data_IF_312856216570
#
_entry.id   IF_312856216570
#
_cell.length_a   1.000
_cell.length_b   1.000
_cell.length_c   1.000
_cell.angle_alpha   90.00
_cell.angle_beta   90.00
_cell.angle_gamma   90.00
#
_symmetry.space_group_name_H-M   'P 1'
#
loop_
_entity.id
_entity.type
_entity.pdbx_description
1 polymer ?
#
# COMPACT_ATOMS: atom_id res chain seq x y z
N UNK A 1 -72.84 10.98 1.11
CA UNK A 1 -71.71 10.20 0.49
C UNK A 1 -70.56 11.40 0.08
N UNK A 2 -69.55 11.07 1.07
CA UNK A 2 -68.17 10.14 1.28
C UNK A 2 -67.38 10.30 -0.13
N UNK A 3 -66.56 11.48 -0.21
CA UNK A 3 -65.30 10.87 -0.67
C UNK A 3 -64.14 11.60 0.30
N UNK A 4 -63.20 10.73 0.73
CA UNK A 4 -61.98 9.85 0.89
C UNK A 4 -61.26 10.49 0.54
N UNK A 5 -60.08 11.27 0.59
CA UNK A 5 -59.06 10.54 0.54
C UNK A 5 -57.60 11.03 -0.64
N UNK A 6 -57.09 11.52 -0.88
CA UNK A 6 -55.38 11.25 -0.92
C UNK A 6 -54.90 12.05 -0.12
N UNK A 7 -53.66 11.26 0.89
CA UNK A 7 -52.77 11.28 1.40
C UNK A 7 -51.45 11.29 0.53
N UNK A 8 -50.21 11.92 1.08
CA UNK A 8 -48.77 11.17 0.66
C UNK A 8 -48.05 11.55 -0.31
N UNK A 9 -46.67 11.80 -0.75
CA UNK A 9 -45.22 12.33 0.43
C UNK A 9 -44.70 12.49 -0.94
N UNK A 10 -43.59 13.93 -0.86
CA UNK A 10 -42.76 13.87 -1.85
C UNK A 10 -41.61 14.15 -0.80
N UNK A 11 -40.53 13.11 -0.33
CA UNK A 11 -39.79 13.19 0.43
C UNK A 11 -39.07 12.04 -0.67
N UNK A 12 -37.61 12.37 -1.46
CA UNK A 12 -37.01 11.19 -1.01
C UNK A 12 -35.91 11.58 -2.60
N UNK A 13 -34.79 12.31 -2.43
CA UNK A 13 -33.57 12.80 -3.33
C UNK A 13 -32.87 12.67 -2.26
N UNK A 14 -32.13 11.92 -1.87
CA UNK A 14 -30.93 12.02 -1.04
C UNK A 14 -29.93 10.45 -0.79
N UNK A 15 -30.63 9.70 -1.68
CA UNK A 15 -30.12 8.16 -1.44
C UNK A 15 -28.91 7.66 -2.66
N UNK A 16 -28.82 8.08 -3.68
CA UNK A 16 -28.18 7.81 -4.97
C UNK A 16 -26.68 8.05 -4.62
N UNK A 17 -26.23 9.12 -4.16
CA UNK A 17 -24.70 9.07 -4.01
C UNK A 17 -24.17 8.72 -3.42
N UNK A 18 -24.34 7.95 -2.27
CA UNK A 18 -24.14 7.27 -1.02
C UNK A 18 -23.80 5.69 -1.42
N UNK A 19 -25.27 5.24 -2.44
CA UNK A 19 -24.89 3.79 -2.79
C UNK A 19 -23.65 3.34 -3.42
N UNK A 20 -23.77 4.56 -4.83
CA UNK A 20 -23.10 4.81 -5.53
C UNK A 20 -21.27 4.41 -5.33
N UNK A 21 -21.09 5.77 -4.28
CA UNK A 21 -19.92 5.63 -3.62
C UNK A 21 -19.05 4.63 -3.63
N UNK A 22 -20.08 3.34 -2.23
CA UNK A 22 -19.82 2.53 -1.80
C UNK A 22 -20.05 1.09 -2.81
N UNK A 23 -20.51 1.30 -3.66
CA UNK A 23 -20.32 0.06 -4.86
C UNK A 23 -18.99 -0.25 -5.75
N UNK A 24 -18.32 1.89 -5.55
CA UNK A 24 -16.97 1.64 -6.33
C UNK A 24 -15.80 1.00 -5.23
N UNK A 25 -16.09 1.60 -4.25
CA UNK A 25 -15.33 1.31 -2.93
C UNK A 25 -14.82 -0.51 -3.08
N UNK A 26 -16.15 -1.18 -3.09
CA UNK A 26 -16.17 -2.68 -3.37
C UNK A 26 -15.64 -3.20 -4.76
N UNK A 27 -15.92 -2.72 -5.52
CA UNK A 27 -15.29 -2.82 -7.21
C UNK A 27 -13.72 -3.41 -6.82
N UNK A 28 -12.94 -1.88 -6.56
CA UNK A 28 -11.58 -1.04 -6.52
C UNK A 28 -11.14 -2.56 -5.18
N UNK A 29 -11.66 -2.35 -3.99
CA UNK A 29 -11.15 -3.40 -3.23
C UNK A 29 -11.43 -4.76 -3.74
N UNK A 30 -11.90 -5.08 -4.23
CA UNK A 30 -11.94 -6.39 -5.03
C UNK A 30 -11.03 -7.00 -5.81
N UNK A 31 -10.88 -6.23 -6.80
CA UNK A 31 -9.38 -5.83 -8.05
C UNK A 31 -8.32 -5.60 -7.29
N UNK A 32 -7.97 -5.25 -6.26
CA UNK A 32 -6.75 -5.15 -5.55
C UNK A 32 -6.96 -6.76 -4.15
N UNK A 33 -7.58 -6.66 -3.91
CA UNK A 33 -7.69 -7.62 -2.81
C UNK A 33 -6.67 -9.25 -3.38
N UNK A 34 -6.62 -9.76 -4.25
CA UNK A 34 -5.48 -10.50 -4.89
C UNK A 34 -4.47 -10.14 -4.99
N UNK A 35 -3.65 -8.84 -5.20
CA UNK A 35 -2.61 -8.33 -5.01
C UNK A 35 -1.66 -8.03 -3.46
N UNK A 36 -2.88 -8.57 -2.73
CA UNK A 36 -2.73 -8.33 -1.61
C UNK A 36 -1.91 -9.37 -0.34
N UNK A 37 -3.40 -10.40 -0.92
CA UNK A 37 -3.89 -11.79 -0.42
C UNK A 37 -2.55 -12.47 0.12
N UNK A 38 -1.98 -12.65 1.49
CA UNK A 38 -1.04 -12.75 1.92
C UNK A 38 -0.44 -14.31 1.80
N UNK A 39 -1.48 -15.37 1.22
CA UNK A 39 -1.01 -16.60 0.60
C UNK A 39 -0.43 -16.87 -0.87
N UNK A 40 -1.32 -15.79 -1.75
CA UNK A 40 -0.54 -14.91 -3.20
C UNK A 40 0.86 -14.62 -2.42
N UNK A 41 1.38 -13.91 -1.92
CA UNK A 41 2.53 -12.87 -1.93
C UNK A 41 3.53 -14.08 -1.38
N UNK A 42 3.43 -15.55 -0.16
CA UNK A 42 4.00 -16.04 0.57
C UNK A 42 4.58 -17.46 -0.79
N UNK A 43 3.67 -16.91 -1.97
CA UNK A 43 4.22 -17.84 -3.35
C UNK A 43 5.21 -17.36 -3.73
N UNK A 44 5.17 -16.12 -4.00
CA UNK A 44 6.47 -15.23 -4.76
C UNK A 44 7.82 -15.47 -4.91
N UNK A 45 8.79 -15.53 -5.82
CA UNK A 45 10.36 -15.39 -5.18
C UNK A 45 11.09 -13.71 -4.38
N UNK A 46 12.15 -13.94 -4.90
CA UNK A 46 12.70 -12.71 -4.62
C UNK A 46 12.16 -11.27 -5.28
N UNK A 47 11.90 -10.57 -3.94
CA UNK A 47 11.15 -9.01 -4.59
C UNK A 47 10.05 -9.15 -5.35
N UNK A 48 9.12 -10.31 -5.49
CA UNK A 48 8.19 -10.25 -6.18
C UNK A 48 6.77 -9.68 -5.78
N UNK A 49 6.61 -9.24 -4.69
CA UNK A 49 5.81 -7.97 -4.56
C UNK A 49 6.19 -6.65 -5.56
N UNK A 50 6.90 -6.37 -5.71
CA UNK A 50 7.10 -5.39 -6.31
C UNK A 50 6.02 -4.97 -7.46
N UNK A 51 6.03 -5.93 -8.54
CA UNK A 51 4.80 -5.57 -9.26
C UNK A 51 3.71 -5.32 -9.01
N UNK A 52 3.05 -5.45 -8.38
CA UNK A 52 2.05 -5.44 -7.19
C UNK A 52 1.67 -4.21 -6.78
N UNK A 53 3.29 -3.48 -6.07
CA UNK A 53 2.88 -2.22 -5.61
C UNK A 53 2.72 -1.53 -6.37
N UNK A 54 3.46 -1.52 -7.47
CA UNK A 54 3.26 -1.04 -8.52
C UNK A 54 1.60 -0.43 -9.17
N UNK A 55 1.04 -2.02 -9.31
CA UNK A 55 -0.50 -1.88 -9.92
C UNK A 55 -1.29 -1.42 -8.76
N UNK A 56 -1.20 -2.05 -7.62
CA UNK A 56 -1.98 -1.31 -6.40
C UNK A 56 -2.08 -0.07 -6.39
N UNK A 57 -1.03 0.47 -6.32
CA UNK A 57 -1.36 2.03 -6.24
C UNK A 57 -1.70 2.83 -7.56
N UNK A 58 -1.40 1.98 -9.07
CA UNK A 58 -2.35 2.30 -9.97
C UNK A 58 -3.53 2.78 -9.92
N UNK A 59 -4.23 1.04 -9.69
CA UNK A 59 -5.65 1.03 -9.01
C UNK A 59 -6.10 2.10 -8.16
N UNK A 60 -5.51 2.24 -6.86
CA UNK A 60 -5.61 3.25 -5.84
C UNK A 60 -5.98 4.68 -6.42
N UNK A 61 -5.23 4.61 -7.68
CA UNK A 61 -5.07 6.42 -7.80
C UNK A 61 -6.29 6.48 -8.95
N UNK A 62 -7.05 5.48 -9.35
CA UNK A 62 -7.98 5.88 -10.24
C UNK A 62 -9.31 5.99 -9.78
N UNK A 63 -9.21 4.81 -8.61
CA UNK A 63 -10.28 5.37 -7.64
C UNK A 63 -10.73 6.31 -6.56
N UNK A 64 -9.33 7.36 -6.64
CA UNK A 64 -9.34 8.41 -6.12
C UNK A 64 -9.82 9.21 -7.25
N UNK A 65 -9.10 9.24 -8.33
CA UNK A 65 -9.80 10.29 -9.32
C UNK A 65 -11.23 10.50 -9.56
N UNK A 66 -11.50 9.41 -9.66
CA UNK A 66 -13.28 8.77 -9.01
C UNK A 66 -13.86 9.29 -7.89
N UNK A 67 -12.91 9.94 -6.97
CA UNK A 67 -13.68 10.44 -5.91
C UNK A 67 -13.66 9.49 -4.52
N UNK A 68 -13.40 8.04 -5.15
CA UNK A 68 -13.19 7.12 -3.88
C UNK A 68 -12.49 7.36 -3.01
N UNK A 69 -12.39 7.26 -1.76
CA UNK A 69 -11.43 7.34 -0.75
C UNK A 69 -10.58 6.12 -0.69
N UNK A 70 -9.02 6.37 -0.90
CA UNK A 70 -8.04 4.85 -0.88
C UNK A 70 -8.12 4.78 0.00
N UNK A 71 -8.28 5.28 1.33
CA UNK A 71 -7.48 4.35 2.74
C UNK A 71 -9.00 3.42 2.89
N UNK A 72 -10.10 3.54 2.70
CA UNK A 72 -11.54 2.83 2.37
C UNK A 72 -10.96 1.46 1.63
N UNK A 73 -10.98 1.87 0.33
CA UNK A 73 -10.64 0.64 -0.86
C UNK A 73 -9.21 -0.22 0.40
N UNK A 74 -8.46 0.29 0.22
CA UNK A 74 -7.00 -0.54 1.38
C UNK A 74 -7.68 -1.50 2.00
N UNK A 75 -8.15 -0.50 2.80
CA UNK A 75 -9.14 -1.40 4.40
C UNK A 75 -10.16 -2.11 3.69
N UNK A 76 -10.45 -2.03 2.40
CA UNK A 76 -11.98 -3.19 2.58
C UNK A 76 -11.16 -4.11 1.27
N UNK A 77 -9.62 -3.82 0.84
CA UNK A 77 -8.91 -4.98 0.13
C UNK A 77 -8.43 -6.17 1.03
N UNK A 78 -7.99 -5.42 2.15
CA UNK A 78 -7.42 -6.22 3.35
C UNK A 78 -8.10 -6.80 3.56
N UNK A 79 -8.92 -6.61 3.83
CA UNK A 79 -10.48 -7.41 5.00
C UNK A 79 -11.18 -8.39 4.24
N UNK A 80 -10.86 -8.54 2.72
CA UNK A 80 -11.56 -9.17 1.80
C UNK A 80 -10.79 -10.57 1.89
N UNK A 81 -9.10 -10.40 2.05
CA UNK A 81 -8.33 -11.44 2.29
C UNK A 81 -7.98 -12.04 3.54
N UNK A 82 -9.14 -11.82 4.13
CA UNK A 82 -9.03 -12.02 5.83
C UNK A 82 -8.16 -11.19 6.63
N UNK A 83 -7.56 -10.53 6.01
CA UNK A 83 -6.59 -9.86 7.02
C UNK A 83 -7.16 -8.89 8.63
N UNK A 84 -6.34 -9.48 9.66
CA UNK A 84 -7.22 -8.33 10.53
C UNK A 84 -6.15 -7.75 11.17
N UNK A 85 -7.12 -6.94 12.36
CA UNK A 85 -6.12 -6.21 13.58
C UNK A 85 -4.78 -5.59 13.10
N UNK A 86 -3.61 -5.70 13.54
CA UNK A 86 -2.27 -4.97 13.21
C UNK A 86 -1.85 -5.06 11.76
N UNK A 87 -2.16 -6.37 11.56
CA UNK A 87 -1.54 -6.54 9.93
C UNK A 87 -2.16 -5.65 9.07
N UNK A 88 -3.53 -6.00 8.79
CA UNK A 88 -4.55 -4.76 8.00
C UNK A 88 -4.41 -3.56 7.84
N UNK A 89 -4.06 -2.92 9.48
CA UNK A 89 -3.84 -1.27 9.19
C UNK A 89 -2.78 -1.30 8.86
N UNK A 90 -1.33 -2.04 9.17
CA UNK A 90 0.14 -1.71 8.36
C UNK A 90 0.30 -1.93 7.19
N UNK A 91 -0.89 -3.04 6.58
CA UNK A 91 -0.40 -3.16 4.96
C UNK A 91 -1.20 -2.22 4.44
N UNK A 92 -2.51 -1.64 5.06
CA UNK A 92 -3.48 -0.25 4.74
C UNK A 92 -2.02 0.97 4.37
N UNK A 93 -1.88 1.08 5.69
CA UNK A 93 -1.57 2.11 5.56
C UNK A 93 -0.15 2.26 4.83
N UNK A 94 0.51 0.99 4.59
CA UNK A 94 1.54 1.01 3.24
C UNK A 94 1.21 1.17 2.12
N UNK A 95 -0.06 0.56 1.52
CA UNK A 95 -0.37 1.10 0.42
C UNK A 95 -1.04 2.39 0.11
N UNK A 96 -1.66 3.34 1.02
CA UNK A 96 -1.96 4.69 0.84
C UNK A 96 -0.41 5.33 0.86
N UNK A 97 0.44 5.35 1.72
CA UNK A 97 1.85 6.05 1.85
C UNK A 97 2.50 5.57 0.39
N UNK A 98 2.04 4.47 -0.53
CA UNK A 98 2.84 4.43 -1.41
C UNK A 98 2.14 5.13 -2.39
N UNK A 99 0.88 5.33 -2.81
CA UNK A 99 0.11 6.13 -3.48
C UNK A 99 1.03 7.77 -3.52
N UNK A 100 0.61 8.19 -2.16
CA UNK A 100 0.49 9.58 -1.58
C UNK A 100 2.56 9.74 -2.04
N UNK A 101 3.35 8.73 -2.22
CA UNK A 101 5.03 9.01 -2.96
C UNK A 101 4.56 9.16 -4.23
N UNK A 102 4.19 8.04 -4.64
CA UNK A 102 4.11 8.43 -6.25
C UNK A 102 3.63 9.56 -7.03
N UNK A 103 2.42 9.91 -5.73
CA UNK A 103 1.76 11.33 -6.50
C UNK A 103 2.32 12.32 -6.29
N UNK A 104 3.03 12.58 -5.07
CA UNK A 104 4.28 13.72 -5.17
C UNK A 104 5.17 13.98 -5.83
N UNK A 105 6.13 12.38 -6.22
CA UNK A 105 6.57 12.41 -7.18
C UNK A 105 6.57 12.44 -8.79
N UNK A 106 4.92 12.22 -8.96
CA UNK A 106 4.57 13.28 -10.22
C UNK A 106 4.63 11.54 -11.17
N UNK A 107 4.02 10.70 -10.53
CA UNK A 107 4.49 9.19 -11.54
C UNK A 107 2.83 8.69 -11.93
N UNK A 108 2.11 9.52 -11.25
CA UNK A 108 0.32 9.23 -11.81
C UNK A 108 0.08 9.51 -12.84
N UNK A 109 0.68 9.74 -13.82
CA UNK A 109 0.49 10.61 -14.93
C UNK A 109 -0.06 9.41 -16.44
N UNK A 110 -0.82 9.60 -17.48
CA UNK A 110 -1.39 8.54 -17.75
C UNK A 110 -0.25 7.37 -18.68
N UNK A 111 0.39 7.83 -18.73
CA UNK A 111 2.29 7.29 -19.08
C UNK A 111 2.37 6.20 -17.71
N UNK A 112 2.94 7.40 -16.95
CA UNK A 112 3.08 6.32 -15.43
C UNK A 112 2.05 5.50 -14.64
N UNK A 113 0.89 5.49 -14.88
CA UNK A 113 -0.52 4.83 -15.05
C UNK A 113 -0.29 3.41 -15.80
N UNK A 114 -0.20 3.97 -16.65
CA UNK A 114 0.17 2.47 -18.16
C UNK A 114 1.57 1.38 -17.90
N UNK A 115 2.77 2.48 -17.19
CA UNK A 115 3.62 1.33 -16.68
C UNK A 115 3.07 0.76 -15.61
N UNK A 116 2.83 1.54 -14.16
CA UNK A 116 2.43 0.71 -13.32
C UNK A 116 1.22 -0.50 -13.23
N UNK A 117 0.14 -0.06 -14.01
CA UNK A 117 -1.25 -0.99 -14.42
C UNK A 117 -0.25 -2.27 -14.80
N UNK A 118 1.11 -2.58 -15.62
CA UNK A 118 2.00 -3.74 -15.96
C UNK A 118 2.62 -4.39 -14.81
N UNK A 119 2.81 -3.28 -13.73
CA UNK A 119 3.64 -3.40 -12.97
C UNK A 119 4.89 -3.10 -13.42
N UNK A 120 5.21 -2.04 -14.08
CA UNK A 120 6.23 -1.36 -14.01
C UNK A 120 6.76 -0.64 -14.02
N UNK A 121 7.67 -0.02 -13.68
CA UNK A 121 8.36 1.39 -12.88
C UNK A 121 8.19 2.40 -13.51
N UNK A 122 7.35 2.86 -12.91
CA UNK A 122 6.95 4.76 -13.88
C UNK A 122 8.37 5.89 -13.72
N UNK A 123 8.04 6.99 -14.51
CA UNK A 123 9.51 7.56 -14.60
C UNK A 123 8.33 8.99 -13.61
N UNK A 124 9.29 9.23 -12.76
CA UNK A 124 9.40 10.51 -12.09
C UNK A 124 9.40 11.84 -12.36
N UNK A 125 8.22 12.39 -12.61
CA UNK A 125 8.20 13.69 -13.31
C UNK A 125 8.53 15.18 -12.03
N UNK A 126 8.48 15.06 -10.85
CA UNK A 126 8.61 16.24 -10.20
C UNK A 126 9.57 15.70 -9.19
N UNK A 127 10.01 17.14 -8.56
CA UNK A 127 11.38 17.34 -7.67
C UNK A 127 12.16 16.63 -8.28
N UNK A 128 13.63 16.50 -7.15
CA UNK A 128 15.42 16.74 -7.74
C UNK A 128 15.24 15.14 -8.53
N UNK A 129 14.75 14.64 -8.37
CA UNK A 129 14.58 12.89 -8.62
C UNK A 129 14.12 12.90 -10.43
N UNK A 130 13.66 13.97 -10.88
CA UNK A 130 12.97 14.15 -12.24
C UNK A 130 13.66 13.21 -12.94
N UNK A 131 12.78 12.42 -13.80
CA UNK A 131 13.49 11.83 -14.95
C UNK A 131 13.92 10.06 -14.42
N UNK A 132 13.90 9.78 -13.33
CA UNK A 132 14.61 8.75 -12.32
C UNK A 132 13.36 7.93 -12.89
N UNK A 133 13.52 6.16 -12.86
CA UNK A 133 12.71 5.55 -12.25
C UNK A 133 12.16 5.84 -11.06
N UNK A 134 10.99 4.96 -10.80
CA UNK A 134 11.07 5.05 -9.39
C UNK A 134 10.43 3.41 -8.98
N UNK A 135 10.96 2.59 -7.94
CA UNK A 135 11.29 1.88 -7.53
C UNK A 135 10.97 1.30 -5.96
N UNK A 136 10.66 0.04 -5.80
CA UNK A 136 10.16 -0.42 -4.63
C UNK A 136 11.41 -0.75 -3.95
N UNK A 137 11.44 -0.32 -2.94
CA UNK A 137 12.38 -0.88 -1.78
C UNK A 137 11.75 -1.34 -0.56
N UNK A 138 12.58 -1.90 0.60
CA UNK A 138 12.42 -2.56 1.44
C UNK A 138 12.66 -1.28 2.82
N UNK A 139 11.84 -0.96 3.67
CA UNK A 139 11.93 -0.54 4.64
C UNK A 139 12.96 -1.07 5.76
N UNK A 140 12.43 -2.33 6.12
CA UNK A 140 13.97 -2.73 6.81
C UNK A 140 14.08 -3.79 5.91
N UNK A 141 15.60 -3.87 5.62
CA UNK A 141 16.89 -4.72 4.60
C UNK A 141 16.45 -6.08 5.16
N UNK A 142 16.61 -6.84 3.93
CA UNK A 142 16.47 -8.42 3.90
C UNK A 142 17.17 -9.10 4.81
N UNK A 143 18.85 -8.13 4.92
CA UNK A 143 19.24 -8.87 5.78
C UNK A 143 19.21 -8.59 7.91
N UNK A 144 18.83 -9.61 7.69
CA UNK A 144 18.55 -10.35 8.95
C UNK A 144 16.88 -10.53 9.19
N UNK A 145 16.14 -10.18 8.19
CA UNK A 145 14.43 -10.84 8.11
C UNK A 145 13.90 -10.92 6.85
N UNK A 146 14.75 -12.15 5.82
CA UNK A 146 14.17 -12.45 4.52
C UNK A 146 12.92 -12.66 4.43
N UNK A 147 11.72 -12.89 5.71
CA UNK A 147 10.89 -13.24 5.76
C UNK A 147 9.55 -12.02 5.56
N UNK A 148 10.13 -10.54 5.54
CA UNK A 148 9.76 -9.23 4.78
C UNK A 148 9.90 -9.25 3.93
N UNK A 149 10.60 -9.75 2.53
CA UNK A 149 10.51 -9.79 1.04
C UNK A 149 9.68 -9.44 0.37
N UNK A 150 8.26 -9.99 0.76
CA UNK A 150 7.02 -9.90 -0.23
C UNK A 150 5.65 -9.32 0.84
N UNK A 151 6.17 -9.01 2.52
CA UNK A 151 5.55 -7.86 2.95
C UNK A 151 5.19 -6.66 3.01
N UNK A 152 3.75 -6.20 2.89
CA UNK A 152 3.53 -4.80 1.75
C UNK A 152 3.86 -4.00 2.58
N UNK A 153 3.19 -4.22 3.60
CA UNK A 153 3.78 -3.25 4.93
C UNK A 153 5.39 -3.07 5.24
N UNK A 154 6.24 -3.66 4.50
CA UNK A 154 7.79 -3.36 4.62
C UNK A 154 8.21 -2.70 3.43
N UNK A 155 7.14 -2.51 2.39
CA UNK A 155 7.51 -1.93 1.06
C UNK A 155 7.18 -0.38 1.00
N UNK A 156 7.60 0.14 0.19
CA UNK A 156 8.01 1.82 0.26
C UNK A 156 8.51 2.48 -1.45
N UNK A 157 7.36 2.82 -1.90
CA UNK A 157 8.40 3.65 -3.16
C UNK A 157 9.21 4.36 -2.94
N UNK A 158 10.04 4.50 -3.97
CA UNK A 158 11.44 6.09 -3.78
C UNK A 158 11.95 6.35 -4.97
N UNK A 159 11.96 7.24 -5.61
CA UNK A 159 13.46 7.27 -6.66
C UNK A 159 14.82 6.08 -6.71
N UNK A 160 14.99 5.63 -7.97
CA UNK A 160 16.02 4.61 -7.56
C UNK A 160 17.30 5.51 -7.37
N UNK A 161 17.69 6.08 -7.66
CA UNK A 161 19.03 6.39 -7.18
C UNK A 161 19.45 6.65 -5.80
N UNK A 162 17.99 7.05 -5.01
CA UNK A 162 18.18 7.09 -3.32
C UNK A 162 17.90 5.66 -2.92
N UNK A 163 17.40 4.85 -3.69
CA UNK A 163 17.41 3.86 -3.04
C UNK A 163 18.53 2.88 -3.61
N UNK A 164 19.25 3.07 -4.80
CA UNK A 164 20.84 2.33 -4.69
C UNK A 164 21.93 2.89 -3.87
N UNK A 165 21.76 4.33 -3.64
CA UNK A 165 22.51 4.57 -2.27
C UNK A 165 22.07 4.47 -1.09
N UNK A 166 20.44 4.06 -0.95
CA UNK A 166 20.35 3.12 0.47
C UNK A 166 21.27 2.02 0.54
N UNK A 167 22.02 2.00 1.82
CA UNK A 167 22.74 1.02 2.21
C UNK A 167 21.83 0.13 3.49
N UNK A 168 21.95 -1.70 3.58
CA UNK A 168 21.29 -1.93 4.61
C UNK A 168 21.53 -1.38 6.06
N UNK A 169 21.63 -0.64 6.17
CA UNK A 169 21.44 0.68 7.44
C UNK A 169 20.58 -0.06 8.05
N UNK A 170 20.20 -0.18 8.98
CA UNK A 170 19.53 0.08 10.54
C UNK A 170 19.48 0.81 11.32
N UNK A 171 18.35 1.78 11.32
CA UNK A 171 18.42 2.77 11.92
C UNK A 171 17.16 2.75 13.12
N UNK A 172 16.70 4.07 13.67
CA UNK A 172 15.61 3.93 14.98
C UNK A 172 14.12 3.56 14.01
N UNK A 173 14.11 4.53 12.68
CA UNK A 173 12.89 4.06 11.80
C UNK A 173 12.94 2.44 11.94
N UNK A 174 13.72 1.54 11.37
CA UNK A 174 13.56 0.41 10.86
C UNK A 174 13.25 -0.40 11.72
N UNK A 175 13.91 -0.31 13.23
CA UNK A 175 13.74 -0.96 14.82
C UNK A 175 12.37 -0.49 14.96
N UNK A 176 11.81 0.58 14.87
CA UNK A 176 10.19 0.91 14.97
C UNK A 176 9.54 0.11 14.55
N UNK A 177 9.70 -0.38 13.13
CA UNK A 177 8.63 -0.59 12.16
C UNK A 177 8.80 -2.06 12.42
N UNK A 178 10.14 -2.56 12.66
CA UNK A 178 9.97 -4.24 13.28
C UNK A 178 9.37 -4.38 14.33
N UNK A 179 9.32 -3.35 14.97
CA UNK A 179 8.53 -3.99 16.46
C UNK A 179 7.20 -3.79 16.12
N UNK A 180 6.62 -3.19 15.42
CA UNK A 180 5.27 -3.08 15.18
C UNK A 180 4.91 -4.13 13.82
N UNK A 181 5.72 -4.40 13.45
CA UNK A 181 5.61 -5.29 12.60
C UNK A 181 5.15 -7.10 13.17
N UNK A 182 6.30 -7.18 14.10
CA UNK A 182 6.39 -8.18 15.04
C UNK A 182 5.20 -8.03 15.83
N UNK A 183 5.09 -7.10 16.62
CA UNK A 183 3.39 -7.21 16.98
C UNK A 183 2.17 -7.43 16.54
N UNK A 184 2.05 -7.51 14.95
CA UNK A 184 1.13 -7.61 13.94
C UNK A 184 1.19 -9.19 13.77
N UNK A 185 2.36 -9.81 13.90
CA UNK A 185 2.80 -11.05 13.68
C UNK A 185 3.11 -11.07 12.08
N UNK A 186 3.58 -10.25 11.17
CA UNK A 186 4.12 -10.31 10.59
C UNK A 186 5.93 -10.52 10.15
N UNK A 187 6.54 -10.22 11.54
CA UNK A 187 7.96 -10.98 12.23
C UNK A 187 7.83 -11.01 13.10
N UNK A 188 9.17 -12.59 12.88
CA UNK A 188 9.28 -13.25 13.94
C UNK A 188 9.91 -12.94 14.50
N UNK A 189 10.20 -13.77 16.21
CA UNK A 189 10.89 -13.34 17.18
C UNK A 189 12.35 -13.13 16.80
N UNK A 190 12.61 -14.03 16.08
CA UNK A 190 13.96 -14.26 15.33
C UNK A 190 14.46 -13.41 14.58
N UNK A 191 13.78 -12.87 13.52
CA UNK A 191 13.69 -11.53 12.74
C UNK A 191 13.52 -10.16 13.48
N UNK A 192 13.00 -10.12 14.51
CA UNK A 192 13.15 -8.91 15.27
C UNK A 192 14.28 -8.77 16.20
N UNK A 193 14.69 -9.55 17.03
CA UNK A 193 15.97 -9.86 17.26
C UNK A 193 17.37 -9.28 16.17
N UNK A 194 17.48 -10.09 14.91
CA UNK A 194 18.30 -9.79 14.34
C UNK A 194 18.17 -8.30 13.83
N UNK A 195 17.13 -7.53 13.29
CA UNK A 195 17.33 -6.16 13.06
C UNK A 195 17.32 -5.30 14.18
N UNK A 196 17.00 -5.61 15.60
CA UNK A 196 18.04 -4.97 16.52
C UNK A 196 19.28 -5.18 16.60
N UNK A 197 19.57 -6.39 16.23
CA UNK A 197 21.72 -6.56 16.53
C UNK A 197 22.40 -6.01 15.44
N UNK A 198 21.13 -5.59 14.27
CA UNK A 198 21.88 -4.96 13.22
C UNK A 198 21.85 -3.52 13.21
N UNK A 199 21.14 -2.88 13.97
CA UNK A 199 21.04 -1.27 14.72
C UNK A 199 22.30 -1.35 15.88
N UNK A 200 22.33 -2.22 16.53
CA UNK A 200 23.32 -2.17 17.69
C UNK A 200 24.97 -2.47 16.96
N UNK A 201 25.10 -2.98 16.19
CA UNK A 201 26.15 -3.29 15.41
C UNK A 201 26.74 -2.19 14.35
N UNK A 202 25.71 -1.37 13.52
CA UNK A 202 25.81 -0.46 12.92
C UNK A 202 26.26 1.20 13.69
N UNK A 203 25.69 1.35 14.75
CA UNK A 203 26.18 2.56 15.95
C UNK A 203 27.51 1.96 16.55
N UNK A 204 28.38 1.54 16.29
CA UNK A 204 29.87 1.03 16.82
C UNK A 204 30.70 1.01 15.81
N UNK A 205 30.52 1.32 14.38
CA UNK A 205 31.39 2.02 13.92
C UNK A 205 31.23 3.69 14.11
N UNK A 206 32.41 3.81 14.67
CA UNK A 206 32.63 5.64 14.70
C UNK A 206 34.13 5.69 14.31
#
# INVERSE_FOLDING_TARGET
MRRVSLLIVALLVGGGSIARAAGDVESYALTLSSLVDPAKLATLGARGANPRVEKYVAILAEGKAEGVAPKKVAAKAVAVVGMRGKAAKLTSEAMVRNLTIAERLGCLDSDGLGEMHRGQAPTVRRGPYRGEKLSVDHIIPLLGAPELDNVIANLELMPLKMNEGKNAKVGARQVDLARKLHKAGLLSAEGLAAVEGLAAAGGKAK
#
